data_IF_000243329170
#
_entry.id   IF_000243329170
#
_cell.length_a   1.000
_cell.length_b   1.000
_cell.length_c   1.000
_cell.angle_alpha   90.00
_cell.angle_beta   90.00
_cell.angle_gamma   90.00
#
_symmetry.space_group_name_H-M   'P 1'
#
loop_
_entity.id
_entity.type
_entity.pdbx_description
1 polymer ?
#
# COMPACT_ATOMS: atom_id res chain seq x y z
N UNK A 1 2.66 39.97 -16.10
CA UNK A 1 1.38 39.06 -16.28
C UNK A 1 1.27 38.12 -17.71
N UNK A 2 2.03 38.09 -19.17
CA UNK A 2 2.33 37.60 -19.66
C UNK A 2 2.91 35.62 -19.73
N UNK A 3 4.52 35.92 -18.97
CA UNK A 3 4.79 34.67 -18.27
C UNK A 3 4.44 33.18 -17.46
N UNK A 4 3.49 34.12 -16.94
CA UNK A 4 2.68 32.87 -15.82
C UNK A 4 1.59 32.58 -16.44
N UNK A 5 0.93 33.20 -17.27
CA UNK A 5 -0.08 32.67 -18.17
C UNK A 5 0.46 31.26 -18.93
N UNK A 6 1.81 31.65 -19.57
CA UNK A 6 2.18 30.46 -20.13
C UNK A 6 2.80 29.30 -19.87
N UNK A 7 3.26 29.28 -18.70
CA UNK A 7 4.08 28.30 -17.67
C UNK A 7 2.46 27.36 -17.22
N UNK A 8 1.02 28.22 -16.52
CA UNK A 8 -0.17 27.47 -16.48
C UNK A 8 -0.39 26.62 -17.90
N UNK A 9 -0.31 27.38 -18.64
CA UNK A 9 -0.90 27.01 -19.84
C UNK A 9 -0.17 25.93 -20.77
N UNK A 10 1.12 25.71 -20.40
CA UNK A 10 1.83 24.50 -20.83
C UNK A 10 1.80 23.17 -19.71
N UNK A 11 1.52 23.35 -18.23
CA UNK A 11 0.98 22.53 -17.29
C UNK A 11 0.00 21.77 -18.11
N UNK A 12 -0.91 22.55 -18.40
CA UNK A 12 -2.68 21.74 -18.85
C UNK A 12 -2.30 21.72 -19.77
N UNK A 13 -1.94 21.88 -21.19
CA UNK A 13 -1.15 21.13 -22.36
C UNK A 13 -0.82 19.86 -22.60
N UNK A 14 0.43 19.53 -21.37
CA UNK A 14 1.04 18.64 -21.18
C UNK A 14 -0.11 17.45 -20.45
N UNK A 15 -0.76 18.09 -19.62
CA UNK A 15 -1.98 16.92 -19.10
C UNK A 15 -3.09 16.51 -19.87
N UNK A 16 -3.32 17.77 -20.56
CA UNK A 16 -4.52 17.56 -21.75
C UNK A 16 -3.43 16.09 -22.99
N UNK A 17 -2.23 15.82 -23.10
CA UNK A 17 -1.99 15.08 -23.56
C UNK A 17 -2.14 13.61 -22.44
N UNK A 18 -1.96 13.40 -21.43
CA UNK A 18 -1.95 12.15 -20.75
C UNK A 18 -0.56 12.72 -19.99
N UNK A 19 -0.20 13.43 -19.74
CA UNK A 19 1.12 13.71 -19.22
C UNK A 19 1.14 13.84 -17.60
N UNK A 20 2.06 12.95 -17.01
CA UNK A 20 1.75 13.77 -15.68
C UNK A 20 3.08 14.26 -14.92
N UNK A 21 2.43 15.57 -14.86
CA UNK A 21 3.27 16.86 -14.74
C UNK A 21 3.78 17.15 -13.02
N UNK A 22 5.52 17.41 -13.13
CA UNK A 22 5.58 17.69 -11.71
C UNK A 22 6.29 19.05 -12.16
N UNK A 23 6.14 20.36 -11.16
CA UNK A 23 6.27 21.78 -11.48
C UNK A 23 6.64 22.21 -10.07
N UNK A 24 8.36 22.57 -10.52
CA UNK A 24 9.34 23.35 -9.29
C UNK A 24 8.61 25.42 -9.15
N UNK A 25 8.56 26.06 -8.05
CA UNK A 25 8.47 27.20 -8.03
C UNK A 25 8.37 27.54 -6.97
N UNK A 26 9.07 28.74 -6.93
CA UNK A 26 9.15 30.05 -5.35
C UNK A 26 8.48 31.14 -5.28
N UNK A 27 8.37 31.50 -6.20
CA UNK A 27 7.32 32.78 -6.54
C UNK A 27 6.28 33.31 -6.04
N UNK A 28 5.23 33.56 -5.66
CA UNK A 28 3.98 34.09 -5.46
C UNK A 28 3.06 33.16 -6.73
N UNK A 29 3.89 34.54 -8.30
CA UNK A 29 3.23 33.91 -9.11
C UNK A 29 2.89 32.52 -9.84
N UNK A 30 4.19 31.58 -9.21
CA UNK A 30 4.11 30.30 -9.66
C UNK A 30 2.99 29.22 -8.40
N UNK A 31 2.22 30.02 -7.85
CA UNK A 31 0.94 29.01 -6.99
C UNK A 31 -0.21 28.90 -7.98
N UNK A 32 -0.36 29.34 -9.42
CA UNK A 32 -1.54 28.70 -9.79
C UNK A 32 -0.76 27.64 -10.89
N UNK A 33 -0.11 27.70 -11.06
CA UNK A 33 0.59 26.80 -11.97
C UNK A 33 1.03 25.44 -11.54
N UNK A 34 1.58 25.45 -10.14
CA UNK A 34 1.56 24.14 -8.80
C UNK A 34 0.61 23.80 -8.44
N UNK A 35 -0.46 24.61 -8.01
CA UNK A 35 -1.70 24.41 -8.10
C UNK A 35 -2.27 22.92 -9.02
N UNK A 36 -1.98 23.77 -10.37
CA UNK A 36 -2.91 22.68 -11.84
C UNK A 36 -1.82 21.41 -12.07
N UNK A 37 -0.47 21.66 -11.60
CA UNK A 37 0.15 20.28 -11.83
C UNK A 37 0.14 19.05 -10.81
N UNK A 38 0.62 18.22 -11.12
CA UNK A 38 -0.11 16.58 -10.93
C UNK A 38 0.75 16.40 -9.23
N UNK A 39 2.14 17.47 -9.59
CA UNK A 39 2.84 17.26 -8.07
C UNK A 39 3.57 18.72 -8.43
N UNK A 40 2.99 19.47 -7.28
CA UNK A 40 3.64 21.33 -7.11
C UNK A 40 4.65 20.86 -5.61
N UNK A 41 5.98 21.41 -6.23
CA UNK A 41 7.21 21.35 -5.49
C UNK A 41 7.32 22.87 -5.31
N UNK A 42 7.28 22.93 -4.30
CA UNK A 42 7.53 24.71 -3.33
C UNK A 42 9.37 24.34 -2.91
N UNK A 43 9.91 25.43 -3.11
CA UNK A 43 10.91 25.29 -2.39
C UNK A 43 11.19 26.42 -1.11
N UNK A 44 12.23 25.84 -0.11
CA UNK A 44 11.57 26.12 1.36
C UNK A 44 12.16 27.33 1.52
N UNK A 45 12.23 28.41 0.57
CA UNK A 45 12.46 29.69 0.62
C UNK A 45 11.95 30.18 -0.08
N UNK A 46 10.67 29.65 -1.06
CA UNK A 46 9.62 30.51 -1.89
C UNK A 46 8.59 30.99 -0.71
N UNK A 47 7.96 31.54 -1.34
CA UNK A 47 6.76 32.47 -0.89
C UNK A 47 5.77 31.84 -0.20
N UNK A 48 5.06 32.46 1.12
CA UNK A 48 4.56 31.19 1.80
C UNK A 48 2.91 30.94 1.20
N UNK A 49 2.82 31.71 0.03
CA UNK A 49 1.44 31.36 -0.64
C UNK A 49 1.62 30.39 -1.88
N UNK A 50 2.92 30.16 -2.09
CA UNK A 50 3.13 29.02 -2.88
C UNK A 50 3.67 27.32 -2.01
N UNK A 51 4.17 27.54 -1.14
CA UNK A 51 4.08 26.49 0.03
C UNK A 51 2.99 26.06 0.45
N UNK A 52 2.00 27.17 0.13
CA UNK A 52 0.57 26.34 1.04
C UNK A 52 0.11 25.28 -0.26
N UNK A 53 0.30 26.03 -1.31
CA UNK A 53 -0.39 25.04 -2.40
C UNK A 53 0.11 23.61 -2.79
N UNK A 54 1.62 23.71 -2.54
CA UNK A 54 2.67 22.63 -2.86
C UNK A 54 2.19 21.58 -2.30
N UNK A 55 2.18 20.36 -2.95
CA UNK A 55 2.08 18.70 -2.60
C UNK A 55 3.53 18.43 -1.87
N UNK A 56 4.56 19.43 -1.87
CA UNK A 56 6.15 19.03 -1.25
C UNK A 56 6.63 20.27 -1.46
N UNK A 57 7.75 20.37 -0.06
CA UNK A 57 8.14 21.46 -0.02
C UNK A 57 9.59 20.95 0.11
N UNK A 58 10.52 21.18 -0.46
CA UNK A 58 12.05 21.29 -0.22
C UNK A 58 13.02 21.98 0.86
N UNK A 59 12.84 21.83 1.88
CA UNK A 59 12.98 23.04 2.68
C UNK A 59 14.60 23.55 2.92
N UNK A 60 15.41 22.48 2.37
CA UNK A 60 16.73 23.22 2.27
C UNK A 60 16.76 23.73 1.01
N UNK A 61 15.74 23.85 0.09
CA UNK A 61 15.95 24.54 -1.64
C UNK A 61 16.90 23.40 -2.74
N UNK A 62 17.37 22.56 -2.10
CA UNK A 62 18.28 21.46 -2.73
C UNK A 62 17.39 20.82 -3.72
N UNK A 63 17.71 21.19 -5.35
CA UNK A 63 16.69 20.47 -6.49
C UNK A 63 17.45 18.65 -6.11
N UNK A 64 19.01 18.91 -5.75
CA UNK A 64 19.54 17.48 -5.87
C UNK A 64 19.09 16.30 -4.75
N UNK A 65 18.11 16.92 -4.08
CA UNK A 65 17.28 16.44 -3.02
C UNK A 65 16.27 15.16 -3.68
N UNK A 66 15.94 15.26 -4.85
CA UNK A 66 14.56 15.20 -5.60
C UNK A 66 14.93 13.39 -5.72
N UNK A 67 16.49 13.31 -6.39
CA UNK A 67 16.06 11.68 -6.70
C UNK A 67 16.39 10.89 -5.80
N UNK A 68 16.60 11.12 -4.53
CA UNK A 68 16.57 10.68 -3.10
C UNK A 68 14.91 10.56 -2.62
N UNK A 69 14.19 11.40 -2.67
CA UNK A 69 13.04 11.26 -2.64
C UNK A 69 12.00 10.55 -3.38
N UNK A 70 12.37 10.73 -4.32
CA UNK A 70 11.65 9.44 -5.59
C UNK A 70 12.46 8.03 -5.28
N UNK A 71 13.20 7.65 -4.89
CA UNK A 71 14.07 6.75 -4.53
C UNK A 71 13.25 5.91 -3.32
N UNK A 72 13.38 6.95 -2.40
CA UNK A 72 12.68 6.55 -1.02
C UNK A 72 10.99 6.28 -1.10
N UNK A 73 10.42 6.42 -2.28
CA UNK A 73 9.00 7.21 -2.58
C UNK A 73 8.77 5.47 -3.25
N UNK A 74 9.62 5.05 -4.14
CA UNK A 74 9.50 4.15 -4.71
C UNK A 74 9.79 2.37 -3.64
N UNK A 75 10.68 2.61 -2.72
CA UNK A 75 11.33 2.04 -1.52
C UNK A 75 9.31 1.78 -0.70
N UNK A 76 8.85 2.82 -0.17
CA UNK A 76 7.34 2.51 0.67
C UNK A 76 6.52 2.51 -0.40
N UNK A 77 6.67 2.28 -1.69
CA UNK A 77 5.05 1.65 -2.73
C UNK A 77 5.65 0.29 -2.45
N UNK A 78 6.63 -0.66 -3.09
CA UNK A 78 7.36 -1.60 -3.11
C UNK A 78 7.28 -2.13 -1.77
N UNK A 79 7.04 -1.86 -0.33
CA UNK A 79 7.05 -1.84 0.58
C UNK A 79 5.53 -2.47 1.20
N UNK A 80 4.84 -1.30 0.83
CA UNK A 80 3.46 -1.32 1.38
C UNK A 80 2.87 -2.61 0.16
N UNK A 81 3.12 -2.67 -0.99
CA UNK A 81 2.47 -3.64 -2.16
C UNK A 81 2.71 -5.07 -1.13
N UNK A 82 4.30 -5.43 -1.05
CA UNK A 82 4.41 -6.63 -0.25
C UNK A 82 3.71 -6.89 1.08
N UNK A 83 3.60 -6.04 1.91
CA UNK A 83 2.63 -5.85 3.29
C UNK A 83 1.55 -6.12 3.34
N UNK A 84 0.66 -5.25 2.16
CA UNK A 84 -0.41 -5.88 1.74
C UNK A 84 -1.14 -6.81 1.36
N UNK A 85 -0.09 -7.29 0.40
CA UNK A 85 -0.01 -9.02 -0.35
C UNK A 85 -0.36 -9.86 1.22
N UNK A 86 0.57 -10.04 2.07
CA UNK A 86 0.82 -10.47 3.13
C UNK A 86 -1.29 -10.64 4.07
N UNK A 87 -1.82 -9.28 4.22
CA UNK A 87 -2.55 -8.47 4.99
C UNK A 87 -3.62 -9.51 4.39
N UNK A 88 -3.94 -9.43 2.94
CA UNK A 88 -4.85 -9.91 1.77
C UNK A 88 -5.47 -11.37 1.72
N UNK A 89 -3.59 -12.18 2.09
CA UNK A 89 -4.23 -13.46 2.02
C UNK A 89 -4.91 -13.94 3.21
N UNK A 90 -4.20 -13.14 4.08
CA UNK A 90 -4.46 -13.57 5.56
C UNK A 90 -6.39 -13.08 5.51
N UNK A 91 -6.88 -12.38 5.40
CA UNK A 91 -8.22 -12.22 5.20
C UNK A 91 -8.57 -12.92 4.14
N UNK A 92 -8.36 -13.54 2.97
CA UNK A 92 -8.78 -14.40 2.50
C UNK A 92 -9.16 -15.60 3.02
N UNK A 93 -8.02 -16.45 3.27
CA UNK A 93 -7.99 -17.55 4.17
C UNK A 93 -9.19 -17.48 5.39
N UNK A 94 -8.77 -16.37 6.14
CA UNK A 94 -9.95 -16.57 7.10
C UNK A 94 -11.33 -16.46 7.13
N UNK A 95 -11.49 -15.66 6.09
CA UNK A 95 -12.82 -15.59 5.79
C UNK A 95 -13.39 -16.71 5.24
N UNK A 96 -12.59 -17.40 3.98
CA UNK A 96 -13.12 -18.83 3.79
C UNK A 96 -13.56 -19.77 5.17
N UNK A 97 -12.34 -19.88 6.05
CA UNK A 97 -12.69 -20.45 7.05
C UNK A 97 -14.03 -20.22 7.65
N UNK A 98 -14.13 -18.75 8.17
CA UNK A 98 -14.74 -18.43 8.82
C UNK A 98 -16.53 -18.81 8.04
N UNK A 99 -16.70 -18.62 6.75
CA UNK A 99 -17.53 -18.94 5.80
C UNK A 99 -18.10 -20.97 5.94
N UNK A 100 -17.18 -21.78 5.42
CA UNK A 100 -17.18 -22.95 5.32
C UNK A 100 -17.68 -23.49 6.84
N UNK A 101 -17.00 -22.86 8.33
CA UNK A 101 -17.56 -23.23 9.58
C UNK A 101 -18.46 -22.74 9.62
N UNK A 102 -19.30 -21.58 9.40
CA UNK A 102 -20.46 -20.97 9.47
C UNK A 102 -21.84 -22.06 9.46
N UNK A 103 -21.25 -22.15 7.69
CA UNK A 103 -22.66 -23.02 6.81
C UNK A 103 -22.45 -24.51 7.34
N UNK A 104 -21.21 -25.29 7.84
CA UNK A 104 -20.99 -26.72 8.67
C UNK A 104 -21.71 -26.50 10.06
N UNK A 105 -22.12 -25.49 10.64
CA UNK A 105 -22.74 -25.27 11.58
C UNK A 105 -21.48 -26.10 12.88
N UNK A 106 -19.93 -26.35 12.70
CA UNK A 106 -18.79 -26.76 13.51
C UNK A 106 -17.80 -25.50 14.12
N UNK A 107 -17.83 -26.16 15.40
CA UNK A 107 -17.04 -25.27 16.22
C UNK A 107 -15.99 -24.60 15.34
N UNK A 108 -15.29 -23.15 15.85
CA UNK A 108 -14.36 -22.18 14.83
C UNK A 108 -12.63 -22.76 15.01
N UNK A 109 -11.86 -23.44 13.96
CA UNK A 109 -10.58 -23.83 14.80
C UNK A 109 -9.59 -23.48 15.02
N UNK A 110 -9.66 -22.36 15.43
CA UNK A 110 -9.28 -21.31 16.37
C UNK A 110 -9.59 -20.47 17.47
N UNK A 111 -9.00 -20.48 18.56
CA UNK A 111 -9.51 -19.27 19.84
C UNK A 111 -8.93 -18.36 19.67
N UNK A 112 -9.05 -16.91 20.00
CA UNK A 112 -8.96 -15.68 19.32
C UNK A 112 -7.91 -15.80 20.02
N UNK A 113 -6.98 -16.09 21.15
CA UNK A 113 -5.53 -16.05 21.60
C UNK A 113 -4.62 -16.77 20.27
N UNK A 114 -4.61 -18.09 20.22
CA UNK A 114 -3.76 -18.37 19.02
C UNK A 114 -3.75 -17.71 17.80
N UNK A 115 -5.36 -17.11 17.34
CA UNK A 115 -5.14 -16.52 15.93
C UNK A 115 -4.32 -15.25 16.07
N UNK A 116 -4.13 -14.54 17.18
CA UNK A 116 -3.16 -13.56 17.60
C UNK A 116 -1.77 -13.99 17.29
N UNK A 117 -1.55 -15.42 18.17
CA UNK A 117 0.13 -15.30 18.05
C UNK A 117 0.25 -16.25 16.50
N UNK A 118 -0.46 -16.35 15.85
CA UNK A 118 -0.35 -16.99 14.42
C UNK A 118 -0.08 -15.88 13.51
N UNK A 119 -0.80 -14.74 13.75
CA UNK A 119 -0.88 -13.59 13.42
C UNK A 119 0.22 -13.05 13.48
N UNK A 120 0.55 -12.78 14.43
CA UNK A 120 1.89 -11.82 14.79
C UNK A 120 3.14 -12.75 14.24
N UNK A 121 3.25 -13.89 14.34
CA UNK A 121 4.41 -14.85 13.90
C UNK A 121 4.64 -14.71 12.56
N UNK A 122 2.65 -14.52 11.56
CA UNK A 122 3.40 -15.06 10.11
C UNK A 122 3.32 -13.74 9.44
N UNK A 123 2.86 -12.83 9.91
CA UNK A 123 3.03 -11.22 9.50
C UNK A 123 2.82 -10.42 10.31
N UNK A 124 2.69 -9.99 11.31
CA UNK A 124 3.97 -9.20 12.11
C UNK A 124 5.47 -9.11 12.09
N UNK A 125 5.88 -10.09 12.40
CA UNK A 125 7.00 -10.24 11.71
C UNK A 125 7.75 -10.10 10.88
N UNK A 126 7.20 -10.66 9.53
CA UNK A 126 7.89 -10.49 8.30
C UNK A 126 7.53 -9.39 7.78
N UNK A 127 6.38 -8.39 7.97
CA UNK A 127 5.80 -7.05 7.69
C UNK A 127 6.69 -6.29 8.29
N UNK A 128 7.33 -6.81 9.06
CA UNK A 128 8.50 -5.44 10.16
C UNK A 128 9.61 -5.95 9.42
N UNK A 129 10.21 -6.82 9.20
CA UNK A 129 11.12 -7.32 8.39
C UNK A 129 11.40 -6.11 6.80
N UNK A 130 10.48 -6.65 6.10
CA UNK A 130 10.04 -6.27 4.78
C UNK A 130 10.21 -5.12 4.77
N UNK A 131 9.38 -4.38 5.78
CA UNK A 131 9.39 -2.85 6.15
C UNK A 131 10.44 -1.96 5.79
N UNK A 132 11.57 -2.64 6.73
CA UNK A 132 12.88 -2.49 6.63
C UNK A 132 14.11 -2.59 5.43
N UNK A 133 13.54 -3.67 4.78
CA UNK A 133 13.95 -3.99 3.65
C UNK A 133 14.14 -3.13 2.44
N UNK A 134 15.34 -2.83 1.96
CA UNK A 134 15.62 -1.61 0.89
C UNK A 134 14.79 -2.54 -0.45
N UNK A 135 14.26 -1.35 -1.69
CA UNK A 135 13.87 -1.67 -2.91
C UNK A 135 13.97 -0.49 -3.45
N UNK A 136 14.59 -0.97 -4.62
CA UNK A 136 15.04 -0.10 -5.59
C UNK A 136 14.07 -0.55 -6.89
N UNK A 137 13.18 -1.14 -7.15
CA UNK A 137 11.78 -1.71 -7.89
C UNK A 137 11.48 -0.35 -8.61
N UNK A 138 11.35 -0.03 -9.62
CA UNK A 138 10.27 0.68 -10.30
C UNK A 138 9.29 0.75 -10.19
N UNK A 139 8.30 1.57 -9.64
CA UNK A 139 6.74 1.59 -10.11
C UNK A 139 6.56 0.90 -11.06
N UNK A 140 5.19 0.02 -10.99
CA UNK A 140 4.47 -0.51 -12.15
C UNK A 140 3.10 -0.09 -11.49
N UNK A 141 2.45 -0.16 -12.99
CA UNK A 141 0.79 0.28 -12.32
C UNK A 141 -0.07 -1.13 -12.67
N UNK A 142 -0.84 -0.91 -12.32
CA UNK A 142 -1.71 -1.98 -11.80
C UNK A 142 -1.87 -3.20 -10.26
N UNK A 143 -1.29 -1.86 -9.23
CA UNK A 143 -0.81 -2.46 -8.18
C UNK A 143 -2.24 -3.26 -7.68
N UNK A 144 -3.04 -3.04 -7.35
CA UNK A 144 -4.58 -4.90 -7.26
C UNK A 144 -4.52 -5.38 -7.95
N UNK A 145 -4.48 -5.37 -9.24
CA UNK A 145 -4.36 -6.49 -10.25
C UNK A 145 -3.03 -7.73 -9.36
N UNK A 146 -2.01 -7.54 -9.16
CA UNK A 146 -0.74 -7.71 -9.64
C UNK A 146 -1.12 -8.62 -7.76
N UNK A 147 -1.61 -7.14 -6.66
CA UNK A 147 -1.55 -8.06 -4.98
C UNK A 147 -2.69 -9.37 -4.92
N UNK A 148 -3.66 -8.72 -6.00
CA UNK A 148 -4.54 -9.72 -5.77
C UNK A 148 -4.68 -11.36 -6.71
N UNK A 149 -3.80 -10.84 -7.99
CA UNK A 149 -3.36 -12.06 -8.41
C UNK A 149 -2.48 -12.65 -6.96
N UNK A 150 -1.30 -12.77 -6.58
CA UNK A 150 -0.71 -13.36 -5.65
C UNK A 150 -1.51 -13.69 -4.59
N UNK A 151 -2.50 -13.13 -4.17
CA UNK A 151 -3.03 -12.98 -2.50
C UNK A 151 -4.54 -14.16 -2.54
N UNK A 152 -5.17 -13.79 -3.90
CA UNK A 152 -6.11 -15.02 -3.81
C UNK A 152 -5.87 -16.48 -4.23
N UNK A 153 -5.09 -16.70 -4.99
CA UNK A 153 -4.77 -18.14 -4.87
C UNK A 153 -4.08 -18.88 -3.84
N UNK A 154 -3.00 -17.79 -2.90
CA UNK A 154 -2.01 -17.82 -1.79
C UNK A 154 -3.33 -18.14 -0.66
N UNK A 155 -4.47 -17.43 -0.58
CA UNK A 155 -5.37 -17.55 0.86
C UNK A 155 -6.11 -18.49 0.11
N UNK A 156 -6.84 -19.02 -0.62
CA UNK A 156 -7.60 -20.32 -1.35
C UNK A 156 -6.84 -21.39 -1.06
N UNK A 157 -5.27 -21.37 -1.51
CA UNK A 157 -4.88 -22.27 -0.57
C UNK A 157 -4.26 -22.97 0.55
N UNK A 158 -4.18 -21.64 1.63
CA UNK A 158 -4.20 -21.91 3.04
C UNK A 158 -5.11 -22.01 3.59
N UNK A 159 -6.13 -21.69 3.26
CA UNK A 159 -7.27 -21.84 3.62
C UNK A 159 -8.29 -23.48 3.57
N UNK A 160 -7.85 -24.06 2.05
CA UNK A 160 -8.53 -25.19 2.19
C UNK A 160 -7.27 -26.09 2.85
N UNK A 161 -6.12 -25.98 2.41
CA UNK A 161 -5.20 -26.71 3.46
C UNK A 161 -5.84 -26.94 4.95
N UNK A 162 -5.84 -25.94 5.97
CA UNK A 162 -6.37 -25.83 7.02
C UNK A 162 -7.89 -26.21 7.03
N UNK A 163 -8.56 -25.99 6.71
CA UNK A 163 -9.80 -26.61 6.58
C UNK A 163 -10.19 -28.12 6.73
N UNK A 164 -9.20 -28.87 5.55
CA UNK A 164 -9.29 -30.19 5.10
C UNK A 164 -8.67 -30.93 6.59
N UNK A 165 -7.36 -30.32 6.87
CA UNK A 165 -6.73 -30.61 8.25
C UNK A 165 -7.63 -30.66 9.48
N UNK A 166 -8.39 -30.05 9.20
CA UNK A 166 -9.46 -29.76 10.51
C UNK A 166 -10.15 -30.89 10.72
N UNK A 167 -10.97 -30.73 9.39
CA UNK A 167 -11.87 -31.85 9.19
C UNK A 167 -11.84 -33.13 8.89
N UNK A 168 -10.49 -33.60 8.39
CA UNK A 168 -9.93 -34.78 8.94
C UNK A 168 -9.94 -35.01 10.22
N UNK A 169 -9.13 -34.23 11.11
CA UNK A 169 -8.80 -34.31 12.73
C UNK A 169 -10.03 -34.23 13.48
N UNK A 170 -11.05 -33.90 12.97
CA UNK A 170 -12.66 -34.10 13.73
C UNK A 170 -13.34 -34.70 13.40
N UNK A 171 -13.28 -35.85 11.64
CA UNK A 171 -13.76 -37.04 11.95
C UNK A 171 -13.04 -38.23 12.39
N UNK A 172 -11.93 -38.42 12.65
CA UNK A 172 -10.62 -38.90 13.02
C UNK A 172 -10.54 -39.37 13.90
N UNK A 173 -10.08 -38.51 14.79
CA UNK A 173 -9.66 -38.16 16.40
C UNK A 173 -10.72 -37.22 17.26
N UNK A 174 -12.28 -37.64 16.89
CA UNK A 174 -12.96 -37.00 17.76
C UNK A 174 -13.21 -37.83 19.18
N UNK A 175 -12.64 -37.71 20.15
CA UNK A 175 -13.05 -38.09 21.58
C UNK A 175 -13.12 -36.60 21.41
N UNK A 176 -14.54 -36.37 22.06
CA UNK A 176 -15.17 -34.82 22.61
C UNK A 176 -15.33 -34.68 23.85
N UNK A 177 -13.52 -33.96 23.86
CA UNK A 177 -13.32 -33.37 25.19
C UNK A 177 -14.13 -31.93 25.32
N UNK A 178 -15.19 -32.10 26.20
CA UNK A 178 -16.14 -31.27 26.81
C UNK A 178 -15.85 -30.16 27.12
N UNK A 179 -15.68 -28.81 26.68
CA UNK A 179 -14.98 -28.61 27.13
C UNK A 179 -16.14 -27.66 28.05
N UNK A 180 -15.82 -27.46 29.25
CA UNK A 180 -16.40 -26.97 30.47
C UNK A 180 -15.98 -25.73 30.74
#
# INVERSE_FOLDING_TARGET
>A
MGSEMCIRDRVRALKSHGHVVAMTGDGVNDALALKDADLGIAMGNGAPATKAVARLVLLKGQFSALPGVVAEGRRVMANTERIASLFLAKTIYASLIAVVVSAMAVAYPFLPRQFTVVSSLTIGIPAFVLALAPSNQRYREGFLGRVLSLCVPAGLMAGTVTLSTYLWLTLTHAPRAQVT
#
